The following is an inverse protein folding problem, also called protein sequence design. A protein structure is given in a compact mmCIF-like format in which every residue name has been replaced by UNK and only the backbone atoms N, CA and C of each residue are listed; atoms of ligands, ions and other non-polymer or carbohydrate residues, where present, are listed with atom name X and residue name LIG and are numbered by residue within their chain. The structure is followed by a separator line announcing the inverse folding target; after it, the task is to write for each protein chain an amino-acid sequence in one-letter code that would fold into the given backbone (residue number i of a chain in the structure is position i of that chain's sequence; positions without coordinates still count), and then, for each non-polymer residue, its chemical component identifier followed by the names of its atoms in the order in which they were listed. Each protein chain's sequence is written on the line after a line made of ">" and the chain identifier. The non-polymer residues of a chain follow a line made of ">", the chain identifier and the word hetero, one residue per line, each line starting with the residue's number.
data_IF_499845385412
#
_entry.id   IF_499845385412
#
_cell.length_a   1.000
_cell.length_b   1.000
_cell.length_c   1.000
_cell.angle_alpha   90.00
_cell.angle_beta   90.00
_cell.angle_gamma   90.00
#
_symmetry.space_group_name_H-M   'P 1'
#
loop_
_entity.id
_entity.type
_entity.pdbx_description
1 polymer ?
#
# COMPACT_ATOMS: atom_id res chain seq x y z
N UNK A 1 33.69 -37.50 -25.97
CA UNK A 1 33.52 -37.76 -24.24
C UNK A 1 32.01 -36.42 -24.47
N UNK A 2 30.72 -37.25 -24.05
CA UNK A 2 29.67 -36.58 -23.76
C UNK A 2 29.58 -35.01 -22.68
N UNK A 3 29.07 -34.01 -23.44
CA UNK A 3 28.92 -33.40 -22.65
C UNK A 3 27.70 -32.96 -21.73
N UNK A 4 27.96 -33.04 -20.60
CA UNK A 4 26.32 -33.90 -19.70
C UNK A 4 25.80 -32.01 -19.02
N UNK A 5 26.60 -31.32 -19.29
CA UNK A 5 26.23 -29.83 -18.47
C UNK A 5 25.68 -29.39 -19.57
N UNK A 6 26.03 -29.38 -20.94
CA UNK A 6 25.59 -29.02 -21.92
C UNK A 6 23.82 -29.41 -22.00
N UNK A 7 23.73 -30.96 -21.96
CA UNK A 7 22.94 -31.57 -22.00
C UNK A 7 22.07 -31.26 -21.24
N UNK A 8 22.38 -31.42 -19.91
CA UNK A 8 21.50 -31.23 -18.53
C UNK A 8 20.93 -29.62 -18.68
N UNK A 9 21.72 -28.68 -19.11
CA UNK A 9 20.88 -27.18 -19.94
C UNK A 9 20.01 -27.19 -20.85
N UNK A 10 20.07 -28.15 -21.85
CA UNK A 10 18.95 -27.88 -23.00
C UNK A 10 17.89 -28.82 -22.01
N UNK A 11 17.89 -29.77 -21.45
CA UNK A 11 16.67 -30.68 -20.89
C UNK A 11 15.71 -29.27 -19.88
N UNK A 12 16.38 -28.91 -19.11
CA UNK A 12 16.24 -27.34 -18.09
C UNK A 12 15.17 -26.71 -18.63
N UNK A 13 15.81 -25.89 -20.28
CA UNK A 13 15.41 -24.70 -20.81
C UNK A 13 14.14 -25.72 -21.44
N UNK A 14 14.40 -27.29 -21.73
CA UNK A 14 12.94 -27.55 -22.87
C UNK A 14 11.65 -27.56 -22.03
N UNK A 15 12.11 -27.69 -20.39
CA UNK A 15 10.97 -27.81 -19.67
C UNK A 15 11.24 -27.35 -18.79
N UNK A 16 11.16 -25.90 -18.76
CA UNK A 16 10.75 -24.33 -17.96
C UNK A 16 11.27 -25.23 -16.66
N UNK A 17 12.39 -26.01 -16.30
CA UNK A 17 13.14 -26.71 -15.01
C UNK A 17 13.88 -25.71 -14.34
N UNK A 18 13.85 -25.71 -12.86
CA UNK A 18 14.49 -25.03 -11.95
C UNK A 18 15.15 -26.32 -10.54
N UNK A 19 16.37 -26.09 -10.22
CA UNK A 19 16.83 -26.96 -9.11
C UNK A 19 16.80 -25.38 -8.23
N UNK A 20 15.81 -26.03 -7.03
CA UNK A 20 15.24 -25.36 -5.44
C UNK A 20 15.61 -26.36 -4.55
N UNK A 21 16.51 -26.03 -3.47
CA UNK A 21 16.09 -26.73 -2.22
C UNK A 21 16.61 -28.00 -2.48
N UNK A 22 17.50 -28.54 -3.28
CA UNK A 22 17.84 -30.07 -3.71
C UNK A 22 16.96 -30.60 -4.35
N UNK A 23 15.78 -30.25 -4.78
CA UNK A 23 15.01 -30.64 -5.69
C UNK A 23 14.70 -30.33 -7.49
N UNK A 24 14.47 -31.12 -8.17
CA UNK A 24 14.11 -30.54 -9.46
C UNK A 24 12.61 -30.10 -9.71
N UNK A 25 12.07 -29.10 -9.81
CA UNK A 25 10.92 -28.36 -10.14
C UNK A 25 11.05 -28.30 -11.74
N UNK A 26 9.31 -28.84 -12.00
CA UNK A 26 9.49 -28.82 -13.65
C UNK A 26 7.89 -27.86 -13.41
N UNK A 27 7.44 -27.10 -14.56
CA UNK A 27 6.31 -26.40 -14.78
C UNK A 27 4.82 -27.86 -15.06
N UNK A 28 4.53 -28.44 -14.49
CA UNK A 28 3.39 -29.34 -14.36
C UNK A 28 1.79 -28.36 -14.88
N UNK A 29 2.03 -27.51 -16.17
CA UNK A 29 0.97 -27.01 -16.42
C UNK A 29 0.56 -25.44 -15.79
N UNK A 30 -0.75 -24.98 -15.84
CA UNK A 30 -1.11 -23.62 -15.71
C UNK A 30 -1.70 -23.83 -13.91
N UNK A 31 -1.45 -23.19 -13.33
CA UNK A 31 -1.85 -23.48 -11.61
C UNK A 31 -3.32 -22.81 -11.87
N UNK A 32 -4.18 -23.49 -12.07
CA UNK A 32 -5.59 -23.38 -11.95
C UNK A 32 -6.36 -22.56 -10.42
N UNK A 33 -5.63 -22.97 -9.88
CA UNK A 33 -5.86 -23.03 -8.18
C UNK A 33 -4.63 -23.03 -7.25
N UNK A 34 -5.04 -22.34 -6.43
CA UNK A 34 -4.03 -22.14 -5.13
C UNK A 34 -3.67 -23.62 -4.97
N UNK A 35 -2.85 -24.32 -4.37
CA UNK A 35 -2.56 -25.44 -3.83
C UNK A 35 -3.06 -25.08 -2.36
N UNK A 36 -3.72 -26.48 -1.53
CA UNK A 36 -4.00 -26.43 -0.14
C UNK A 36 -3.17 -25.67 0.80
N UNK A 37 -3.85 -24.77 1.67
CA UNK A 37 -2.44 -24.48 2.28
C UNK A 37 -2.62 -25.40 3.43
N UNK A 38 -1.76 -25.92 4.31
CA UNK A 38 -1.78 -26.60 4.84
C UNK A 38 -1.94 -26.36 6.38
N UNK A 39 -1.75 -25.19 6.12
CA UNK A 39 -1.52 -24.49 7.63
C UNK A 39 -2.24 -23.75 7.65
N UNK A 40 -3.51 -23.53 8.81
CA UNK A 40 -3.96 -22.46 8.98
C UNK A 40 -3.72 -20.97 8.85
N UNK A 41 -4.63 -20.20 7.88
CA UNK A 41 -4.26 -18.87 8.21
C UNK A 41 -4.25 -18.19 9.43
N UNK A 42 -2.68 -17.28 9.69
CA UNK A 42 -2.94 -16.39 11.00
C UNK A 42 -4.51 -15.89 11.19
N UNK A 43 -4.83 -15.49 12.41
CA UNK A 43 -5.76 -14.59 12.75
C UNK A 43 -5.27 -13.12 12.33
N UNK A 44 -6.65 -12.51 11.31
CA UNK A 44 -6.72 -10.97 11.15
C UNK A 44 -6.29 -10.29 12.36
N UNK A 45 -5.33 -9.44 12.35
CA UNK A 45 -5.19 -8.56 14.03
C UNK A 45 -6.44 -8.39 14.02
N UNK A 46 -6.57 -7.59 15.31
CA UNK A 46 -7.36 -6.50 15.74
C UNK A 46 -7.18 -5.52 16.24
N UNK A 47 -5.70 -4.91 15.99
CA UNK A 47 -4.72 -3.43 16.07
C UNK A 47 -4.50 -3.35 14.90
N UNK A 48 -4.65 -1.69 14.32
CA UNK A 48 -4.10 -1.14 13.35
C UNK A 48 -2.94 -1.04 12.93
N UNK A 49 -1.89 -0.79 13.86
CA UNK A 49 -0.40 -0.38 13.97
C UNK A 49 -0.52 -1.24 15.43
N UNK A 50 0.94 -2.15 15.24
CA UNK A 50 2.33 -2.28 16.46
C UNK A 50 3.26 -2.33 15.81
N UNK A 51 3.69 -1.42 16.72
CA UNK A 51 5.21 -1.35 16.90
C UNK A 51 6.15 -1.98 18.18
N UNK A 52 6.71 -2.29 17.93
CA UNK A 52 7.94 -2.35 18.88
C UNK A 52 9.05 -1.56 19.23
N UNK A 53 9.19 -0.85 20.23
CA UNK A 53 9.97 0.29 20.44
C UNK A 53 11.14 -0.55 21.03
N UNK A 54 12.09 0.19 20.52
CA UNK A 54 13.82 -0.01 21.45
C UNK A 54 14.19 1.45 21.77
N UNK A 55 15.30 1.99 22.69
CA UNK A 55 16.54 2.18 22.25
C UNK A 55 17.30 2.67 21.33
N UNK A 56 18.06 3.71 20.85
CA UNK A 56 19.15 3.44 19.58
C UNK A 56 20.56 2.65 20.05
N UNK A 57 20.75 1.20 19.25
CA UNK A 57 21.15 0.62 19.03
C UNK A 57 23.02 0.72 19.40
N UNK A 58 23.08 2.22 19.38
CA UNK A 58 24.42 2.91 19.99
C UNK A 58 24.35 2.39 22.01
N UNK A 59 23.22 2.54 22.12
CA UNK A 59 23.02 2.73 24.04
C UNK A 59 23.29 0.97 24.61
N UNK A 60 23.05 0.00 23.74
CA UNK A 60 23.46 -1.34 24.56
C UNK A 60 22.06 -1.76 25.55
N UNK A 61 20.86 -1.30 25.12
CA UNK A 61 20.15 -1.44 25.95
C UNK A 61 19.14 -2.12 25.18
N UNK A 62 18.64 -3.69 26.06
CA UNK A 62 18.10 -4.32 25.44
C UNK A 62 16.71 -4.03 25.87
N UNK A 63 16.12 -3.15 26.32
CA UNK A 63 14.96 -2.77 26.95
C UNK A 63 14.21 -2.24 25.61
N UNK A 64 13.36 -3.34 25.03
CA UNK A 64 11.81 -2.88 24.46
C UNK A 64 10.78 -2.88 25.03
N UNK A 65 9.59 -2.57 24.54
CA UNK A 65 8.17 -2.15 24.47
C UNK A 65 7.29 -2.43 23.15
N UNK A 66 6.35 -3.31 23.14
CA UNK A 66 5.14 -3.18 22.19
C UNK A 66 4.30 -2.28 21.95
N UNK A 67 3.59 -1.47 21.80
CA UNK A 67 2.60 -0.41 21.11
C UNK A 67 2.10 -0.84 20.42
N UNK A 68 0.45 -0.81 20.18
CA UNK A 68 -0.23 -0.52 19.77
C UNK A 68 -0.77 0.57 19.51
N UNK A 69 -1.39 1.00 18.09
CA UNK A 69 -1.63 2.50 18.15
C UNK A 69 -3.36 1.99 16.90
N UNK A 70 -4.04 3.01 17.77
CA UNK A 70 -4.09 4.19 18.37
C UNK A 70 -4.40 3.25 19.92
N UNK A 71 -3.02 4.45 20.59
CA UNK A 71 -2.83 4.46 22.09
C UNK A 71 -3.42 5.75 22.97
N UNK A 72 -4.06 5.64 24.06
CA UNK A 72 -3.79 6.49 25.29
C UNK A 72 -2.66 7.28 25.58
N UNK A 73 -3.20 8.31 25.93
CA UNK A 73 -1.90 9.33 26.63
C UNK A 73 -1.19 8.61 27.65
N UNK A 74 -1.82 7.77 28.59
CA UNK A 74 -1.64 6.75 29.37
C UNK A 74 -0.92 5.61 29.06
N UNK A 75 -1.07 4.97 27.71
CA UNK A 75 -0.19 3.95 27.62
C UNK A 75 1.37 4.36 26.88
N UNK A 76 1.10 5.79 25.89
CA UNK A 76 2.46 5.95 25.47
C UNK A 76 3.07 6.79 26.45
N UNK A 77 2.75 7.40 27.64
CA UNK A 77 3.38 7.62 28.55
C UNK A 77 3.98 6.40 29.33
N UNK A 78 3.30 5.21 29.74
CA UNK A 78 3.85 3.97 30.42
C UNK A 78 4.96 3.31 29.31
N UNK A 79 4.23 3.52 27.95
CA UNK A 79 5.67 2.95 27.18
C UNK A 79 6.97 3.89 27.44
N UNK A 80 6.85 5.01 27.35
CA UNK A 80 8.33 5.56 27.47
C UNK A 80 8.78 5.36 28.58
N UNK A 81 8.18 5.50 29.98
CA UNK A 81 8.97 5.20 31.18
C UNK A 81 9.35 3.67 31.27
N UNK A 82 9.00 2.41 30.85
CA UNK A 82 8.65 0.79 30.31
C UNK A 82 10.51 0.90 29.83
N UNK A 83 10.69 1.89 28.24
CA UNK A 83 12.24 2.64 27.96
C UNK A 83 12.68 2.91 28.66
N UNK A 84 12.68 3.65 29.77
CA UNK A 84 13.50 5.20 30.94
C UNK A 84 13.86 6.19 30.01
N UNK A 85 12.97 6.44 29.21
CA UNK A 85 13.18 7.62 28.13
C UNK A 85 12.31 8.88 28.66
N UNK A 86 13.03 9.96 28.35
CA UNK A 86 12.33 11.28 28.87
C UNK A 86 11.26 11.89 27.54
N UNK A 87 11.79 11.42 26.37
CA UNK A 87 10.94 11.96 25.26
C UNK A 87 10.95 10.76 23.99
N UNK A 88 10.34 10.60 22.60
CA UNK A 88 10.64 9.74 22.30
C UNK A 88 12.00 10.07 21.33
N UNK A 89 12.29 11.10 21.63
CA UNK A 89 13.95 11.11 20.86
C UNK A 89 14.90 10.22 20.99
N UNK A 90 15.20 8.97 20.25
CA UNK A 90 16.69 8.72 20.83
C UNK A 90 15.89 6.79 20.81
N UNK A 91 14.13 6.90 20.53
CA UNK A 91 13.97 5.81 20.48
C UNK A 91 13.33 5.29 19.10
N UNK A 92 13.52 4.14 18.59
CA UNK A 92 13.84 3.38 17.57
C UNK A 92 12.54 2.04 17.27
N UNK A 93 12.22 2.12 16.03
CA UNK A 93 11.20 0.98 15.83
C UNK A 93 12.07 -0.21 15.29
N UNK A 94 11.96 -1.31 15.96
CA UNK A 94 12.47 -2.40 15.59
C UNK A 94 11.99 -3.08 15.23
N UNK A 95 10.29 -3.16 15.19
CA UNK A 95 9.26 -4.02 14.43
C UNK A 95 8.05 -3.25 13.96
N UNK A 96 7.86 -3.16 13.18
CA UNK A 96 6.74 -2.67 12.44
C UNK A 96 5.54 -3.77 11.69
N UNK A 97 4.28 -3.74 12.71
CA UNK A 97 3.13 -4.68 12.18
C UNK A 97 2.27 -4.05 12.10
N UNK A 98 1.41 -3.50 10.81
CA UNK A 98 0.21 -2.45 10.42
C UNK A 98 -0.47 -3.28 9.58
N UNK A 99 -1.92 -2.47 9.16
CA UNK A 99 -2.88 -2.73 8.36
C UNK A 99 -2.52 -1.95 7.10
N UNK A 100 -1.55 -1.02 7.14
CA UNK A 100 -1.09 0.06 6.27
C UNK A 100 0.55 -0.26 5.69
N UNK A 101 0.28 -0.48 5.07
CA UNK A 101 2.29 -1.13 4.82
C UNK A 101 3.04 -0.19 4.23
N UNK A 102 2.65 1.43 3.80
CA UNK A 102 3.57 2.60 3.70
C UNK A 102 3.56 2.88 4.35
N UNK A 103 3.17 2.73 6.06
CA UNK A 103 3.34 3.18 6.90
C UNK A 103 4.42 2.55 7.74
N UNK A 104 4.97 1.47 7.49
CA UNK A 104 6.05 1.27 7.42
C UNK A 104 7.71 1.82 7.24
N UNK A 105 7.18 2.44 6.18
CA UNK A 105 8.58 3.61 4.76
C UNK A 105 9.01 4.94 6.18
N UNK A 106 7.83 5.45 6.68
CA UNK A 106 7.72 6.98 7.29
C UNK A 106 9.64 6.85 7.81
N UNK A 107 9.63 7.76 7.63
CA UNK A 107 11.39 7.91 7.97
C UNK A 107 11.88 8.94 9.17
N UNK A 108 10.44 9.08 10.14
CA UNK A 108 11.13 9.69 11.67
C UNK A 108 9.97 9.49 12.74
N UNK A 109 9.75 7.95 12.28
CA UNK A 109 8.99 6.70 13.39
C UNK A 109 8.98 6.57 14.20
N UNK A 110 10.19 7.47 14.87
CA UNK A 110 9.79 7.59 16.69
C UNK A 110 9.75 9.08 17.20
N UNK A 111 10.55 10.09 16.28
CA UNK A 111 10.51 11.51 16.83
C UNK A 111 8.83 11.79 16.41
N UNK A 112 8.30 11.29 15.58
CA UNK A 112 6.89 11.68 15.19
C UNK A 112 5.51 10.50 15.56
N UNK A 113 6.26 9.77 16.94
CA UNK A 113 5.38 8.83 17.31
C UNK A 113 3.85 9.56 17.60
N UNK A 114 3.48 10.87 18.36
CA UNK A 114 2.67 11.59 18.35
C UNK A 114 1.69 11.73 17.29
N UNK A 115 2.03 11.96 15.98
CA UNK A 115 1.44 12.28 15.10
C UNK A 115 1.74 10.80 14.17
N UNK A 116 1.88 9.85 14.21
CA UNK A 116 1.63 8.64 14.10
C UNK A 116 0.11 7.83 15.00
N UNK A 117 0.88 8.05 16.31
CA UNK A 117 -1.01 8.02 16.74
C UNK A 117 -1.89 8.47 16.17
N UNK A 118 -1.93 9.75 16.18
CA UNK A 118 -2.73 10.70 15.53
C UNK A 118 -3.40 10.30 13.99
N UNK A 119 -3.03 10.03 13.61
CA UNK A 119 -2.72 9.13 12.13
C UNK A 119 -3.60 7.84 12.15
N UNK A 120 -3.02 7.11 13.07
CA UNK A 120 -3.83 5.79 13.30
C UNK A 120 -5.27 6.50 14.32
N UNK A 121 -6.17 7.04 14.92
CA UNK A 121 -6.92 7.44 15.47
C UNK A 121 -8.15 8.27 14.49
N UNK A 122 -7.25 9.20 13.42
CA UNK A 122 -8.09 8.92 12.03
C UNK A 122 -8.12 7.68 11.33
N UNK A 123 -7.40 6.92 11.21
CA UNK A 123 -7.80 5.36 10.49
C UNK A 123 -8.88 4.36 11.09
N UNK A 124 -8.47 4.69 12.90
CA UNK A 124 -9.53 4.40 13.66
C UNK A 124 -10.96 4.88 13.22
N UNK A 125 -11.03 6.32 13.20
CA UNK A 125 -12.40 7.00 13.11
C UNK A 125 -13.02 6.56 11.66
N UNK A 126 -12.45 6.09 10.54
CA UNK A 126 -13.41 6.38 9.54
C UNK A 126 -14.57 5.12 9.71
N UNK A 127 -15.56 5.87 8.79
CA UNK A 127 -16.68 4.66 8.67
C UNK A 127 -16.71 3.52 7.73
N UNK A 128 -17.21 2.44 7.78
CA UNK A 128 -16.65 1.27 6.99
C UNK A 128 -15.18 0.81 6.62
N UNK A 129 -14.24 0.68 7.77
CA UNK A 129 -13.39 0.63 7.81
C UNK A 129 -12.92 -0.31 6.14
N UNK A 130 -14.03 -1.74 6.46
CA UNK A 130 -13.66 -2.56 5.28
C UNK A 130 -13.42 -1.99 3.95
N UNK A 131 -13.92 -0.55 3.32
CA UNK A 131 -13.85 -0.06 2.40
C UNK A 131 -12.99 1.53 2.29
N UNK A 132 -12.84 2.03 3.30
CA UNK A 132 -12.09 2.93 3.49
C UNK A 132 -10.50 2.73 3.83
N UNK A 133 -10.19 1.55 4.18
CA UNK A 133 -9.16 0.77 4.34
C UNK A 133 -8.51 0.46 2.94
N UNK A 134 -9.16 -0.12 2.12
CA UNK A 134 -8.35 -0.15 0.82
C UNK A 134 -7.95 0.88 0.05
N UNK A 135 -9.09 1.90 0.13
CA UNK A 135 -9.19 3.63 -0.85
C UNK A 135 -7.86 3.89 0.35
N UNK A 136 -7.69 4.23 1.33
CA UNK A 136 -6.91 4.73 1.81
C UNK A 136 -5.33 3.89 1.28
N UNK A 137 -4.99 2.90 1.14
CA UNK A 137 -3.93 2.36 1.07
C UNK A 137 -3.43 2.56 -0.37
N UNK A 138 -4.91 2.69 -1.66
CA UNK A 138 -4.35 3.04 -2.76
C UNK A 138 -3.74 4.51 -2.62
N UNK A 139 -4.55 5.44 -2.34
CA UNK A 139 -4.17 6.22 -2.54
C UNK A 139 -2.66 6.56 -1.84
N UNK A 140 -2.16 6.04 -0.52
CA UNK A 140 -0.92 6.36 -0.03
C UNK A 140 0.23 5.89 -1.11
N UNK A 141 -0.08 4.79 -1.57
CA UNK A 141 0.95 4.15 -2.56
C UNK A 141 0.62 4.88 -4.08
N UNK A 142 -0.44 5.53 -4.48
CA UNK A 142 -0.27 6.60 -5.64
C UNK A 142 0.33 7.83 -5.12
N UNK A 143 -0.17 8.11 -4.25
CA UNK A 143 1.02 9.58 -3.87
C UNK A 143 2.45 9.75 -3.33
N UNK A 144 2.86 8.16 -3.18
CA UNK A 144 4.34 7.59 -2.90
C UNK A 144 4.88 8.53 -1.57
N UNK A 145 3.43 8.41 -0.68
CA UNK A 145 3.65 9.02 0.69
C UNK A 145 5.19 8.50 1.67
N UNK A 146 5.58 9.39 2.27
CA UNK A 146 6.91 9.18 2.47
C UNK A 146 6.88 9.47 4.62
N UNK A 147 5.75 10.30 4.54
CA UNK A 147 5.65 11.05 5.76
C UNK A 147 4.45 10.66 6.32
N UNK A 148 4.11 10.68 7.72
CA UNK A 148 2.71 10.53 8.47
C UNK A 148 2.21 12.03 8.40
N UNK A 149 2.48 13.28 8.39
CA UNK A 149 1.96 14.24 8.13
C UNK A 149 1.34 14.32 6.74
N UNK A 150 1.92 13.59 6.13
CA UNK A 150 1.27 13.68 4.35
C UNK A 150 0.00 12.40 4.56
N UNK A 151 0.47 10.88 5.17
CA UNK A 151 -0.54 10.18 5.02
C UNK A 151 -1.40 10.73 5.97
N UNK A 152 -1.49 11.79 6.70
CA UNK A 152 -2.71 12.06 7.75
C UNK A 152 -3.70 13.32 7.20
N UNK A 153 -2.84 13.79 6.16
CA UNK A 153 -4.15 14.72 5.38
C UNK A 153 -4.30 14.27 4.26
N UNK A 154 -4.30 13.46 3.88
CA UNK A 154 -4.55 12.24 3.08
C UNK A 154 -5.99 11.37 3.29
N UNK A 155 -5.60 11.05 4.51
CA UNK A 155 -6.55 10.18 5.60
C UNK A 155 -7.75 11.12 5.82
N UNK A 156 -7.82 12.55 6.05
CA UNK A 156 -8.44 13.64 6.34
C UNK A 156 -9.23 13.86 4.99
N UNK A 157 -8.69 13.71 4.39
CA UNK A 157 -9.00 13.92 2.89
C UNK A 157 -9.51 13.04 1.81
N UNK A 158 -9.67 11.65 2.43
CA UNK A 158 -10.05 10.69 1.80
C UNK A 158 -11.23 10.74 1.13
N UNK A 159 -12.31 11.38 1.46
CA UNK A 159 -13.42 11.54 0.84
C UNK A 159 -13.58 12.07 -0.51
N UNK A 160 -12.62 12.89 -1.03
CA UNK A 160 -11.77 13.70 -2.44
C UNK A 160 -11.34 12.86 -2.91
N UNK A 161 -11.04 11.22 -3.27
CA UNK A 161 -10.98 10.35 -3.52
C UNK A 161 -11.82 9.35 -4.47
N UNK A 162 -11.45 8.87 -5.55
CA UNK A 162 -12.55 7.86 -5.93
C UNK A 162 -11.61 6.89 -5.87
N UNK A 163 -12.30 5.69 -6.28
CA UNK A 163 -11.22 4.03 -5.57
C UNK A 163 -12.37 3.14 -6.49
N UNK A 164 -11.54 2.35 -7.29
CA UNK A 164 -12.24 1.14 -7.68
C UNK A 164 -11.42 0.08 -7.70
N UNK A 165 -11.08 -0.97 -6.96
CA UNK A 165 -10.49 -2.29 -6.81
C UNK A 165 -10.35 -3.21 -7.95
N UNK A 166 -10.91 -3.29 -8.46
CA UNK A 166 -11.95 -3.64 -9.98
C UNK A 166 -10.21 -3.11 -11.06
N UNK A 167 -10.58 -2.10 -11.05
CA UNK A 167 -9.84 -1.63 -12.03
C UNK A 167 -8.02 -1.59 -11.96
N UNK A 168 -7.14 -2.08 -12.41
CA UNK A 168 -5.81 -2.71 -12.65
C UNK A 168 -4.93 -2.30 -13.53
N UNK A 169 -5.48 -2.19 -14.56
CA UNK A 169 -4.55 -2.11 -16.07
C UNK A 169 -5.60 -1.14 -16.58
N UNK A 170 -5.12 -0.95 -18.14
CA UNK A 170 -5.70 -0.20 -18.94
C UNK A 170 -7.52 -0.81 -19.67
N UNK A 171 -7.24 -2.22 -19.64
CA UNK A 171 -8.09 -3.21 -20.12
C UNK A 171 -9.58 -3.32 -18.92
N UNK A 172 -9.11 -3.26 -18.18
CA UNK A 172 -10.20 -3.01 -17.19
C UNK A 172 -10.78 -1.38 -17.31
N UNK A 173 -9.65 -0.67 -17.35
CA UNK A 173 -10.56 0.47 -17.46
C UNK A 173 -11.31 0.92 -18.70
N UNK A 174 -10.71 0.84 -19.78
CA UNK A 174 -11.54 0.71 -20.96
C UNK A 174 -12.73 -0.44 -21.20
N UNK A 175 -12.62 -1.35 -20.14
CA UNK A 175 -14.04 -2.17 -19.84
C UNK A 175 -14.92 -1.56 -18.67
N UNK A 176 -14.20 -1.06 -18.03
CA UNK A 176 -15.31 0.17 -16.75
C UNK A 176 -16.18 1.22 -17.78
N UNK A 177 -15.52 1.92 -18.53
CA UNK A 177 -15.50 3.14 -19.17
C UNK A 177 -16.93 2.85 -20.77
N UNK A 178 -17.00 1.64 -20.78
CA UNK A 178 -17.35 1.07 -22.18
C UNK A 178 -18.96 1.17 -21.22
N UNK A 179 -19.20 0.35 -19.98
CA UNK A 179 -19.94 -0.48 -19.48
C UNK A 179 -20.70 0.74 -18.95
N UNK A 180 -20.09 1.49 -18.51
CA UNK A 180 -20.65 2.76 -17.96
C UNK A 180 -21.54 3.35 -18.92
N UNK A 181 -21.03 3.87 -20.13
CA UNK A 181 -21.64 4.20 -20.98
C UNK A 181 -22.79 3.30 -22.15
N UNK A 182 -22.54 1.98 -22.50
CA UNK A 182 -23.25 1.35 -23.49
C UNK A 182 -23.66 0.08 -22.91
N UNK A 183 -23.49 -0.75 -21.52
CA UNK A 183 -23.53 -1.46 -20.96
C UNK A 183 -22.77 -2.84 -21.73
N UNK A 184 -22.99 -3.88 -20.44
CA UNK A 184 -21.50 -5.26 -20.34
C UNK A 184 -21.84 -5.35 -21.82
N UNK A 185 -22.98 -5.76 -22.27
CA UNK A 185 -22.50 -6.96 -23.29
C UNK A 185 -21.91 -6.26 -24.72
N UNK A 186 -22.14 -4.97 -24.92
CA UNK A 186 -21.55 -4.08 -25.82
C UNK A 186 -20.38 -3.82 -25.45
N UNK A 187 -20.36 -3.59 -24.20
CA UNK A 187 -18.45 -3.12 -24.23
C UNK A 187 -17.54 -4.26 -24.71
N UNK A 188 -17.97 -5.53 -23.63
CA UNK A 188 -17.00 -6.85 -24.44
C UNK A 188 -16.67 -6.92 -25.60
N UNK A 189 -18.18 -6.10 -26.72
CA UNK A 189 -17.59 -6.71 -27.88
C UNK A 189 -16.76 -5.59 -28.67
N UNK A 190 -17.09 -4.78 -28.01
CA UNK A 190 -15.83 -3.57 -28.23
C UNK A 190 -14.93 -3.52 -28.20
N UNK A 191 -14.68 -3.55 -26.68
CA UNK A 191 -12.79 -3.83 -26.03
C UNK A 191 -12.07 -4.79 -26.75
N UNK A 192 -12.58 -5.88 -27.64
CA UNK A 192 -11.83 -7.20 -28.50
C UNK A 192 -11.69 -6.00 -29.52
N UNK A 193 -11.99 -4.89 -30.06
CA UNK A 193 -12.08 -4.22 -31.62
C UNK A 193 -11.23 -2.90 -31.52
N UNK A 194 -11.07 -2.86 -30.25
CA UNK A 194 -10.37 -1.45 -29.91
C UNK A 194 -8.81 -1.68 -29.56
N UNK A 195 -7.75 -0.62 -30.01
CA UNK A 195 -6.25 -0.55 -29.32
C UNK A 195 -6.48 -0.36 -27.41
N UNK A 196 -6.56 -1.31 -26.92
CA UNK A 196 -6.45 -0.85 -25.39
C UNK A 196 -5.97 -0.17 -24.95
N UNK A 197 -4.75 -0.28 -25.35
CA UNK A 197 -3.15 0.25 -24.73
C UNK A 197 -3.45 1.53 -25.26
N UNK A 198 -3.94 2.04 -26.66
CA UNK A 198 -3.71 3.66 -26.86
C UNK A 198 -4.80 4.07 -26.59
N UNK A 199 -6.18 3.65 -26.25
CA UNK A 199 -7.27 4.25 -25.58
C UNK A 199 -7.12 4.28 -23.82
N UNK A 200 -6.59 3.32 -23.47
CA UNK A 200 -6.62 3.33 -21.85
C UNK A 200 -5.37 4.04 -21.36
N UNK A 201 -4.47 4.33 -21.92
CA UNK A 201 -3.65 5.51 -22.00
C UNK A 201 -4.57 7.05 -22.01
N UNK A 202 -5.36 7.20 -22.98
CA UNK A 202 -6.08 7.98 -23.21
C UNK A 202 -6.73 8.52 -21.86
N UNK A 203 -7.67 7.41 -21.68
CA UNK A 203 -8.54 7.55 -20.58
C UNK A 203 -7.72 7.92 -19.26
N UNK A 204 -6.69 7.01 -18.92
CA UNK A 204 -5.59 7.35 -17.89
C UNK A 204 -5.51 8.99 -17.79
N UNK A 205 -4.77 9.47 -18.76
CA UNK A 205 -4.56 11.36 -18.88
C UNK A 205 -5.42 11.71 -18.33
N UNK A 206 -7.22 11.45 -19.26
CA UNK A 206 -8.45 12.33 -18.93
C UNK A 206 -8.68 12.45 -17.50
N UNK A 207 -8.38 11.19 -17.32
CA UNK A 207 -8.47 10.87 -15.32
C UNK A 207 -8.09 11.53 -14.79
N UNK A 208 -6.17 11.77 -14.85
CA UNK A 208 -5.30 11.62 -13.67
C UNK A 208 -5.68 10.77 -12.83
N UNK A 209 -5.64 9.57 -13.38
CA UNK A 209 -5.70 7.95 -12.95
C UNK A 209 -4.21 7.36 -12.56
N UNK A 210 -4.37 6.43 -11.17
CA UNK A 210 -2.86 6.42 -11.28
C UNK A 210 -3.60 4.97 -10.60
N UNK A 211 -3.01 3.81 -11.36
CA UNK A 211 -2.85 2.29 -10.69
C UNK A 211 -2.20 1.98 -9.79
N UNK A 212 -2.78 1.16 -9.04
CA UNK A 212 -1.97 0.75 -7.37
C UNK A 212 -2.11 -0.87 -7.48
N UNK A 213 -1.25 -1.20 -6.91
CA UNK A 213 -1.75 -2.56 -6.36
C UNK A 213 -3.32 -3.24 -5.85
N UNK A 214 -3.85 -2.01 -5.32
CA UNK A 214 -5.31 -2.31 -4.12
C UNK A 214 -6.45 -1.77 -5.23
N UNK A 215 -5.72 -1.19 -6.74
CA UNK A 215 -6.98 -0.53 -7.96
C UNK A 215 -6.35 0.86 -8.03
N UNK A 216 -7.42 1.37 -9.31
CA UNK A 216 -7.76 2.33 -9.99
C UNK A 216 -7.94 3.37 -8.31
N UNK A 217 -6.95 4.53 -8.40
CA UNK A 217 -7.23 6.00 -7.78
C UNK A 217 -7.54 7.39 -8.95
N UNK A 218 -8.06 8.01 -8.27
CA UNK A 218 -8.28 9.58 -9.40
C UNK A 218 -8.78 10.33 -8.34
N UNK A 219 -8.10 12.10 -8.08
CA UNK A 219 -9.13 12.58 -7.41
C UNK A 219 -10.48 13.38 -8.17
N UNK A 220 -10.88 13.93 -7.14
CA UNK A 220 -12.45 14.02 -8.02
C UNK A 220 -12.71 15.80 -8.82
N UNK A 221 -11.38 16.42 -8.25
CA UNK A 221 -11.23 17.41 -9.34
C UNK A 221 -10.25 17.16 -10.09
N UNK A 222 -9.94 15.82 -10.88
CA UNK A 222 -9.51 15.60 -11.83
C UNK A 222 -8.08 16.06 -11.78
N UNK A 223 -7.74 16.24 -10.68
CA UNK A 223 -6.41 16.82 -10.96
C UNK A 223 -4.98 15.56 -10.51
N UNK A 224 -3.70 15.90 -10.63
CA UNK A 224 -2.83 14.37 -10.08
C UNK A 224 -2.96 14.52 -8.96
N UNK A 225 -2.12 13.23 -8.12
CA UNK A 225 -2.20 13.19 -7.11
C UNK A 225 -0.72 14.04 -6.15
N UNK A 226 -0.30 14.06 -6.88
CA UNK A 226 0.84 15.17 -6.16
C UNK A 226 0.18 16.83 -6.43
N UNK A 227 -0.44 17.00 -7.11
CA UNK A 227 -0.93 18.42 -7.29
C UNK A 227 -1.17 19.43 -5.97
N UNK A 228 -1.05 20.99 -5.98
CA UNK A 228 -1.60 20.71 -4.28
C UNK A 228 -3.14 21.54 -4.65
N UNK A 229 -3.50 21.11 -3.04
CA UNK A 229 -5.17 21.74 -3.47
C UNK A 229 -5.75 22.96 -3.44
N UNK A 230 -6.73 23.16 -4.06
CA UNK A 230 -7.01 25.25 -4.59
C UNK A 230 -6.68 26.08 -3.18
N UNK A 231 -7.50 25.20 -2.08
CA UNK A 231 -7.64 26.11 -0.90
C UNK A 231 -5.99 26.12 0.05
N UNK A 232 -5.05 25.18 -0.92
CA UNK A 232 -3.72 25.45 -0.23
C UNK A 232 -2.66 26.73 -0.71
N UNK A 233 -3.14 26.73 -2.22
CA UNK A 233 -2.93 27.32 -3.35
C UNK A 233 -3.27 29.62 -2.88
N UNK A 234 -4.33 29.19 -2.37
CA UNK A 234 -4.90 30.64 -2.34
C UNK A 234 -4.04 31.39 -1.20
N UNK A 235 -3.63 30.36 -0.21
CA UNK A 235 -2.96 30.99 1.66
C UNK A 235 -1.94 31.62 0.80
N UNK A 236 -1.04 30.75 -0.13
CA UNK A 236 0.73 31.25 -0.39
C UNK A 236 0.33 32.79 -0.95
N UNK A 237 -0.39 32.95 -1.97
CA UNK A 237 -0.76 34.15 -2.85
C UNK A 237 -1.00 35.44 -1.98
N UNK A 238 -1.90 34.99 -1.02
CA UNK A 238 -1.91 36.00 0.19
C UNK A 238 -0.45 36.41 1.50
N UNK A 239 0.04 35.60 1.69
CA UNK A 239 1.26 35.68 2.01
C UNK A 239 2.70 36.57 1.57
N UNK A 240 2.42 36.64 0.38
CA UNK A 240 3.71 37.33 -0.86
C UNK A 240 3.30 38.82 -1.18
N UNK A 241 2.01 39.42 -1.06
CA UNK A 241 1.40 40.41 -1.26
C UNK A 241 1.28 41.72 0.11
#
# INVERSE_FOLDING_TARGET
>A
MLDFAGIGRMIRQGENGVFVGGCYVVRDGEMTAAPPCSRELPEKPRYLFRLTLGLHPDLEDGRTVTLTLPASAEELKKAQRQLGADSWEGVVVLDYDGIIPQAAEFADLPAELEAFNHFAEVVEAMPSPEKQIPKLKAVLSAGQCSSVDQASLLAERLEHFYFDAKIKNYADLVYDELENVIGDRQAEELRQCLDIEKYGRILQQGYNAEFTEYGMVTRDDFQSMDAPWQDESEVMDMQIT
#
